data_IF_208528700591
#
_entry.id   IF_208528700591
#
_cell.length_a   1.000
_cell.length_b   1.000
_cell.length_c   1.000
_cell.angle_alpha   90.00
_cell.angle_beta   90.00
_cell.angle_gamma   90.00
#
_symmetry.space_group_name_H-M   'P 1'
#
loop_
_entity.id
_entity.type
_entity.pdbx_description
1 polymer ?
#
# COMPACT_ATOMS: atom_id res chain seq x y z
N UNK A 1 -10.83 12.47 -9.04
CA UNK A 1 -10.49 13.02 -7.80
C UNK A 1 -10.72 12.18 -6.98
N UNK A 2 -9.23 11.72 -5.83
CA UNK A 2 -8.65 10.73 -4.45
C UNK A 2 -8.71 12.05 -3.14
N UNK A 3 -10.07 11.51 -2.39
CA UNK A 3 -10.56 12.19 -0.85
C UNK A 3 -9.99 11.05 -0.17
N UNK A 4 -9.20 11.89 1.22
CA UNK A 4 -9.12 10.78 2.40
C UNK A 4 -9.85 11.31 3.49
N UNK A 5 -10.08 10.88 4.53
CA UNK A 5 -10.75 10.97 5.59
C UNK A 5 -9.64 10.37 6.83
N UNK A 6 -8.48 11.02 7.52
CA UNK A 6 -7.67 9.81 8.26
C UNK A 6 -8.28 10.48 9.92
N UNK A 7 -8.65 9.94 10.45
CA UNK A 7 -8.46 9.78 12.15
C UNK A 7 -7.75 9.49 13.12
N UNK A 8 -7.18 10.29 14.36
CA UNK A 8 -6.29 9.72 14.74
C UNK A 8 -6.81 10.34 16.13
N UNK A 9 -7.07 9.51 17.16
CA UNK A 9 -7.82 9.81 18.14
C UNK A 9 -6.76 9.28 19.34
N UNK A 10 -5.75 10.33 20.13
CA UNK A 10 -5.01 10.12 21.23
C UNK A 10 -6.14 10.84 22.72
N UNK A 11 -6.36 11.70 22.27
CA UNK A 11 -7.14 11.78 24.12
C UNK A 11 -8.56 11.52 24.23
N UNK A 12 -8.53 10.69 24.93
CA UNK A 12 -10.32 9.88 25.89
C UNK A 12 -9.76 10.28 27.02
N UNK A 13 -11.07 10.16 27.75
CA UNK A 13 -11.04 10.66 29.26
C UNK A 13 -10.68 10.21 30.51
N UNK A 14 -10.42 8.34 29.62
CA UNK A 14 -10.03 7.47 30.88
C UNK A 14 -8.80 6.53 30.64
N UNK A 15 -8.95 6.40 29.02
CA UNK A 15 -7.84 5.77 28.50
C UNK A 15 -6.57 6.41 27.49
N UNK A 16 -6.08 7.17 27.64
CA UNK A 16 -5.38 8.19 26.29
C UNK A 16 -4.34 6.69 25.65
N UNK A 17 -4.44 7.09 24.42
CA UNK A 17 -3.28 6.83 23.65
C UNK A 17 -2.05 7.99 23.09
N UNK A 18 -1.28 7.47 22.75
CA UNK A 18 0.21 9.14 22.69
C UNK A 18 0.60 8.41 21.01
N UNK A 19 0.42 7.17 19.97
CA UNK A 19 0.76 7.78 18.68
C UNK A 19 -0.64 8.19 17.98
N UNK A 20 -1.83 7.69 17.66
CA UNK A 20 -2.65 7.45 17.00
C UNK A 20 -2.70 9.55 16.03
N UNK A 21 -2.44 10.38 16.46
CA UNK A 21 -2.39 11.82 16.31
C UNK A 21 -1.17 11.95 15.21
N UNK A 22 0.14 10.94 15.72
CA UNK A 22 1.54 11.40 14.90
C UNK A 22 1.05 10.29 13.86
N UNK A 23 0.28 8.87 14.14
CA UNK A 23 0.44 8.45 12.71
C UNK A 23 -0.56 9.22 11.77
N UNK A 24 -2.18 9.74 11.98
CA UNK A 24 -2.45 10.31 11.14
C UNK A 24 -2.43 11.40 10.33
N UNK A 25 -1.37 12.56 11.07
CA UNK A 25 -0.45 13.79 10.24
C UNK A 25 0.60 13.04 9.29
N UNK A 26 1.40 11.67 9.39
CA UNK A 26 2.48 11.49 8.60
C UNK A 26 1.76 10.66 7.04
N UNK A 27 0.51 9.61 7.44
CA UNK A 27 -0.20 9.23 6.64
C UNK A 27 -1.04 10.92 5.86
N UNK A 28 -1.31 11.40 6.23
CA UNK A 28 -1.43 13.07 5.58
C UNK A 28 -0.36 13.56 4.46
N UNK A 29 0.06 13.50 5.26
CA UNK A 29 1.95 13.96 4.85
C UNK A 29 1.82 13.24 2.71
N UNK A 30 2.50 11.48 3.25
CA UNK A 30 2.69 10.84 2.72
C UNK A 30 1.46 10.75 1.19
N UNK A 31 -0.18 10.40 1.75
CA UNK A 31 -0.76 10.61 0.47
C UNK A 31 -1.27 12.15 -0.07
N UNK A 32 -1.06 13.26 0.46
CA UNK A 32 -1.14 14.54 -0.02
C UNK A 32 -0.61 14.78 -1.49
N UNK A 33 0.77 13.80 -1.54
CA UNK A 33 1.60 14.05 -3.14
C UNK A 33 1.83 12.60 -3.04
N UNK A 34 2.35 12.39 -4.91
CA UNK A 34 3.01 11.43 -5.10
C UNK A 34 4.67 11.76 -5.06
N UNK A 35 5.54 10.52 -5.80
CA UNK A 35 6.82 11.12 -5.42
C UNK A 35 7.63 12.14 -5.68
N UNK A 36 6.99 12.90 -6.86
CA UNK A 36 7.05 13.58 -7.93
C UNK A 36 6.85 14.95 -7.46
N UNK A 37 6.11 15.47 -6.17
CA UNK A 37 5.31 16.50 -5.26
C UNK A 37 4.35 16.79 -6.38
N UNK A 38 3.25 16.34 -7.57
CA UNK A 38 2.19 16.16 -7.44
C UNK A 38 1.20 16.19 -6.68
N UNK A 39 0.12 16.58 -6.85
CA UNK A 39 -1.04 16.62 -5.79
C UNK A 39 -1.55 14.91 -6.23
N UNK A 40 -2.08 14.19 -5.10
CA UNK A 40 -2.87 12.98 -4.78
C UNK A 40 -3.87 12.91 -4.01
N UNK A 41 -4.03 12.69 -3.07
CA UNK A 41 -5.70 12.70 -2.41
C UNK A 41 -5.48 14.38 -1.91
N UNK A 42 -6.96 14.78 -1.57
CA UNK A 42 -7.09 15.84 -0.70
C UNK A 42 -7.74 14.94 0.32
N UNK A 43 -6.99 15.57 1.37
CA UNK A 43 -6.86 14.94 3.02
C UNK A 43 -7.57 15.61 3.80
N UNK A 44 -8.83 14.69 4.33
CA UNK A 44 -9.22 15.79 6.02
C UNK A 44 -8.56 15.00 6.96
N UNK A 45 -7.85 15.39 7.71
CA UNK A 45 -7.69 15.03 9.00
C UNK A 45 -8.06 15.64 10.07
N UNK A 46 -8.74 15.10 11.58
CA UNK A 46 -9.34 14.64 12.63
C UNK A 46 -8.44 14.34 13.47
N UNK A 47 -7.98 15.02 14.35
CA UNK A 47 -6.69 14.59 15.68
C UNK A 47 -7.36 15.66 16.90
N UNK A 48 -7.75 16.32 16.89
CA UNK A 48 -7.64 16.96 18.43
C UNK A 48 -8.37 18.93 18.03
N UNK A 49 -9.06 18.99 19.33
CA UNK A 49 -9.12 18.74 20.03
C UNK A 49 -10.63 17.73 20.64
N UNK A 50 -10.48 17.00 21.44
CA UNK A 50 -11.77 15.91 21.61
C UNK A 50 -13.30 16.35 21.31
N UNK A 51 -13.45 17.96 21.64
CA UNK A 51 -14.84 18.54 21.26
C UNK A 51 -15.03 18.25 19.46
N UNK A 52 -14.18 18.33 19.27
CA UNK A 52 -14.00 18.50 17.38
C UNK A 52 -14.30 16.73 16.79
N UNK A 53 -14.09 15.96 17.67
CA UNK A 53 -14.29 14.56 17.16
C UNK A 53 -15.31 13.60 17.99
N UNK A 54 -16.44 14.17 18.46
CA UNK A 54 -17.77 13.47 18.78
C UNK A 54 -17.91 12.70 17.63
N UNK A 55 -19.28 11.61 18.46
CA UNK A 55 -19.97 10.79 17.72
C UNK A 55 -20.65 11.57 16.51
N UNK A 56 -21.40 12.63 17.05
CA UNK A 56 -22.09 13.44 15.47
C UNK A 56 -21.34 13.39 14.56
N UNK A 57 -19.84 13.99 14.75
CA UNK A 57 -19.20 15.11 13.83
C UNK A 57 -18.33 14.24 13.20
N UNK A 58 -17.73 13.06 14.15
CA UNK A 58 -17.48 11.64 13.15
C UNK A 58 -18.52 10.80 12.08
N UNK A 59 -19.57 10.61 12.30
CA UNK A 59 -20.47 10.35 11.16
C UNK A 59 -20.84 10.88 10.50
N UNK A 60 -21.07 12.46 10.86
CA UNK A 60 -21.46 13.22 9.39
C UNK A 60 -20.04 13.15 8.53
N UNK A 61 -18.49 13.47 8.85
CA UNK A 61 -17.37 12.99 7.97
C UNK A 61 -17.23 12.22 7.14
N UNK A 62 -17.65 11.12 7.93
CA UNK A 62 -17.43 9.15 7.33
C UNK A 62 -18.55 9.75 6.16
N UNK A 63 -19.89 10.21 6.23
CA UNK A 63 -20.97 10.21 5.16
C UNK A 63 -20.83 11.13 4.63
N UNK A 64 -19.85 12.51 4.55
CA UNK A 64 -19.42 13.29 3.68
C UNK A 64 -18.40 12.96 3.02
N UNK A 65 -17.64 11.67 3.38
CA UNK A 65 -16.30 11.14 2.32
C UNK A 65 -16.95 10.29 1.26
N UNK A 66 -17.74 9.94 1.76
CA UNK A 66 -19.28 8.48 1.31
C UNK A 66 -20.06 8.79 0.24
N UNK A 67 -20.57 10.22 0.72
CA UNK A 67 -21.60 10.81 -0.38
C UNK A 67 -21.46 10.95 -1.79
N UNK A 68 -20.67 11.58 -1.62
CA UNK A 68 -19.97 12.19 -3.39
C UNK A 68 -19.23 11.31 -4.34
N UNK A 69 -19.60 11.74 -5.33
CA UNK A 69 -18.81 10.66 -6.38
C UNK A 69 -17.45 11.01 -6.27
N UNK A 70 -16.17 10.25 -6.07
CA UNK A 70 -14.70 10.23 -6.50
C UNK A 70 -13.74 8.62 -6.88
N UNK A 71 -12.96 9.02 -7.59
CA UNK A 71 -11.96 7.43 -8.14
C UNK A 71 -12.32 7.12 -6.86
N UNK A 72 -11.17 7.52 -5.98
CA UNK A 72 -11.01 6.99 -4.61
C UNK A 72 -11.15 7.56 -3.85
N UNK A 73 -12.05 6.86 -2.01
CA UNK A 73 -11.70 7.56 -1.03
C UNK A 73 -11.23 6.62 -0.18
N UNK A 74 -10.12 6.73 0.79
CA UNK A 74 -9.42 6.43 1.89
C UNK A 74 -10.20 6.81 3.24
N UNK A 75 -10.65 5.73 3.96
CA UNK A 75 -10.85 6.16 5.50
C UNK A 75 -9.74 5.52 6.07
N UNK A 76 -9.37 6.49 7.10
CA UNK A 76 -8.52 5.75 8.35
C UNK A 76 -8.88 6.11 9.23
N UNK A 77 -9.00 4.87 10.52
CA UNK A 77 -8.82 5.51 11.74
C UNK A 77 -8.18 4.76 12.65
N UNK A 78 -7.35 5.60 13.16
CA UNK A 78 -6.36 5.40 14.72
C UNK A 78 -6.98 5.61 16.07
N UNK A 79 -7.18 4.34 16.92
CA UNK A 79 -7.87 5.10 18.37
C UNK A 79 -8.51 3.45 18.78
N UNK A 80 -9.31 3.33 19.75
CA UNK A 80 -9.87 3.02 20.82
C UNK A 80 -10.88 1.87 19.98
N UNK A 81 -10.82 0.79 19.95
CA UNK A 81 -12.29 0.23 19.60
C UNK A 81 -12.64 -0.66 20.50
N UNK A 82 -13.61 -1.07 20.19
CA UNK A 82 -14.34 -2.06 21.25
C UNK A 82 -15.19 -3.05 20.40
N UNK A 83 -15.60 -4.27 21.35
CA UNK A 83 -16.78 -5.09 20.89
C UNK A 83 -18.06 -5.17 21.89
N UNK A 84 -18.94 -5.26 21.70
CA UNK A 84 -20.08 -5.95 22.58
C UNK A 84 -20.84 -6.71 21.82
N UNK A 85 -22.25 -6.92 22.28
CA UNK A 85 -22.92 -8.12 21.68
C UNK A 85 -23.33 -7.91 20.68
N UNK A 86 -23.46 -6.23 19.88
CA UNK A 86 -24.12 -5.69 18.70
C UNK A 86 -22.64 -5.29 17.41
N UNK A 87 -21.90 -6.52 17.60
CA UNK A 87 -20.47 -5.86 17.07
C UNK A 87 -19.45 -4.97 17.45
N UNK A 88 -18.81 -4.84 16.57
CA UNK A 88 -17.36 -3.55 16.98
C UNK A 88 -17.80 -2.17 16.43
N UNK A 89 -16.80 -1.40 17.38
CA UNK A 89 -17.45 0.30 17.38
C UNK A 89 -15.71 0.71 17.22
N UNK A 90 -15.51 1.58 16.79
CA UNK A 90 -15.00 3.04 16.63
C UNK A 90 -15.34 4.26 18.02
N UNK A 91 -14.69 4.02 19.23
CA UNK A 91 -14.95 4.14 20.46
C UNK A 91 -14.28 6.29 19.82
N UNK A 92 -15.29 6.99 20.35
CA UNK A 92 -14.92 8.31 20.48
C UNK A 92 -14.46 8.95 21.39
N UNK A 93 -14.01 10.02 21.80
CA UNK A 93 -13.91 10.65 23.15
C UNK A 93 -15.57 10.63 23.93
N UNK A 94 -16.56 11.42 23.32
CA UNK A 94 -17.79 11.54 24.33
C UNK A 94 -18.31 10.49 24.31
N UNK A 95 -17.81 9.32 24.71
CA UNK A 95 -18.44 7.95 24.77
C UNK A 95 -18.96 8.03 26.15
N UNK A 96 -19.98 7.17 26.30
CA UNK A 96 -20.84 7.40 27.77
C UNK A 96 -21.32 5.46 27.74
N UNK A 97 -22.08 5.49 29.04
CA UNK A 97 -22.65 4.07 28.98
C UNK A 97 -24.18 3.51 27.88
N UNK A 98 -23.48 2.42 27.60
CA UNK A 98 -24.09 2.11 26.30
C UNK A 98 -24.03 3.08 24.58
N UNK A 99 -23.45 3.66 24.58
CA UNK A 99 -22.92 4.55 23.65
C UNK A 99 -21.54 5.02 23.29
N UNK A 100 -21.07 4.21 22.81
CA UNK A 100 -19.63 3.84 22.86
C UNK A 100 -18.80 4.58 21.70
N UNK A 101 -19.73 5.12 20.55
CA UNK A 101 -18.68 5.56 19.12
C UNK A 101 -19.48 5.07 17.95
N UNK A 102 -18.97 5.06 16.97
CA UNK A 102 -19.49 4.62 15.87
C UNK A 102 -19.58 3.15 15.51
N UNK A 103 -20.33 2.41 15.51
CA UNK A 103 -20.87 0.95 14.94
C UNK A 103 -19.72 0.95 13.55
N UNK A 104 -19.08 0.01 13.58
CA UNK A 104 -18.25 -0.39 12.59
C UNK A 104 -19.03 -1.18 11.35
N UNK A 105 -20.35 -1.92 11.45
CA UNK A 105 -21.15 -1.73 10.43
C UNK A 105 -22.32 -0.67 9.95
N UNK A 106 -21.80 0.36 10.58
CA UNK A 106 -22.55 1.62 10.27
C UNK A 106 -21.65 2.37 8.76
N UNK A 107 -20.68 2.49 9.25
CA UNK A 107 -18.88 2.53 8.77
C UNK A 107 -19.39 1.91 7.11
N UNK A 108 -19.39 0.65 7.32
CA UNK A 108 -19.73 -0.11 6.47
C UNK A 108 -21.19 -0.08 5.51
N UNK A 109 -21.92 -0.03 6.05
CA UNK A 109 -23.49 0.74 5.26
C UNK A 109 -23.39 1.92 4.42
N UNK A 110 -22.51 3.19 4.90
CA UNK A 110 -22.04 3.98 4.28
C UNK A 110 -21.20 3.57 3.09
N UNK A 111 -20.06 2.77 3.47
CA UNK A 111 -19.52 2.32 1.96
C UNK A 111 -19.85 2.16 1.16
N UNK A 112 -21.11 0.81 1.47
CA UNK A 112 -21.74 0.06 0.63
C UNK A 112 -23.03 0.42 -0.16
N UNK A 113 -23.26 1.71 0.00
CA UNK A 113 -24.16 3.02 -0.65
C UNK A 113 -23.49 3.62 -1.23
N UNK A 114 -22.39 4.41 -1.39
CA UNK A 114 -21.45 4.80 -2.01
C UNK A 114 -21.38 4.90 -3.06
N UNK A 115 -21.30 6.12 -3.81
CA UNK A 115 -21.01 6.09 -5.62
C UNK A 115 -19.54 6.50 -5.45
N UNK A 116 -18.56 6.21 -4.91
CA UNK A 116 -17.45 6.23 -5.25
C UNK A 116 -17.19 4.84 -5.35
N UNK A 117 -15.86 4.94 -6.92
CA UNK A 117 -15.57 3.96 -7.52
C UNK A 117 -15.11 3.05 -6.87
N UNK A 118 -13.80 3.19 -5.97
CA UNK A 118 -13.32 2.64 -5.14
C UNK A 118 -12.71 2.93 -4.14
N UNK A 119 -13.27 1.90 -2.47
CA UNK A 119 -13.34 2.68 -1.76
C UNK A 119 -12.02 1.78 -0.62
N UNK A 120 -10.75 2.24 0.02
CA UNK A 120 -10.17 1.72 1.10
C UNK A 120 -9.99 2.45 2.17
N UNK A 121 -10.54 1.03 3.04
CA UNK A 121 -10.61 1.50 4.47
C UNK A 121 -9.49 1.10 5.25
N UNK A 122 -8.87 1.28 6.47
CA UNK A 122 -8.03 0.81 7.07
C UNK A 122 -8.29 1.43 8.23
N UNK A 123 -8.46 0.39 9.67
CA UNK A 123 -8.72 0.47 10.93
C UNK A 123 -7.43 -0.20 11.94
N UNK A 124 -7.11 0.62 12.46
CA UNK A 124 -5.69 0.47 13.45
C UNK A 124 -6.60 0.73 14.95
N UNK A 125 -7.02 -0.43 15.04
CA UNK A 125 -7.74 -0.10 17.04
C UNK A 125 -8.14 -2.05 16.73
N UNK A 126 -7.96 -1.46 18.40
CA UNK A 126 -8.20 -3.20 19.27
C UNK A 126 -9.57 -3.34 18.53
N UNK A 127 -9.64 -4.73 18.64
CA UNK A 127 -11.17 -5.56 17.80
C UNK A 127 -11.58 -5.14 16.16
N UNK A 128 -10.65 -4.70 15.63
CA UNK A 128 -11.16 -3.79 14.18
C UNK A 128 -11.64 -5.02 13.41
N UNK A 129 -10.81 -6.28 13.75
CA UNK A 129 -11.18 -7.76 12.62
C UNK A 129 -12.91 -7.82 12.77
N UNK A 130 -13.02 -7.04 13.92
CA UNK A 130 -14.72 -7.32 13.69
C UNK A 130 -15.46 -6.37 12.57
N UNK A 131 -14.75 -5.40 12.20
CA UNK A 131 -15.46 -4.86 11.32
C UNK A 131 -16.44 -5.63 10.23
N UNK A 132 -17.74 -5.15 10.00
CA UNK A 132 -18.50 -5.91 9.15
C UNK A 132 -19.63 -6.84 10.20
N UNK A 133 -19.19 -7.30 11.01
CA UNK A 133 -19.57 -8.58 12.07
C UNK A 133 -20.55 -8.49 12.69
N UNK A 134 -21.92 -9.20 12.53
CA UNK A 134 -22.85 -8.78 13.26
C UNK A 134 -22.52 -10.47 14.11
N UNK A 135 -23.38 -10.25 15.48
CA UNK A 135 -23.99 -11.44 16.33
C UNK A 135 -24.68 -12.24 15.90
N UNK A 136 -25.29 -12.38 14.60
CA UNK A 136 -26.30 -12.63 13.51
C UNK A 136 -25.54 -13.81 12.51
N UNK A 137 -24.46 -13.32 12.13
CA UNK A 137 -23.79 -13.74 11.25
C UNK A 137 -22.61 -14.36 11.91
N UNK A 138 -22.16 -15.43 12.55
CA UNK A 138 -21.36 -15.91 13.42
C UNK A 138 -20.19 -16.78 12.37
N UNK A 139 -20.08 -16.19 11.14
CA UNK A 139 -18.84 -16.55 10.84
C UNK A 139 -17.62 -15.77 9.53
N UNK A 140 -17.19 -14.45 10.64
CA UNK A 140 -16.82 -13.45 9.69
C UNK A 140 -16.69 -13.42 8.49
N UNK A 141 -17.77 -13.29 8.10
CA UNK A 141 -18.64 -13.09 6.58
C UNK A 141 -18.75 -11.38 6.71
N UNK A 142 -18.23 -11.14 5.94
CA UNK A 142 -18.35 -9.12 5.93
C UNK A 142 -19.23 -9.21 4.18
N UNK A 143 -20.25 -8.08 4.26
CA UNK A 143 -20.40 -8.09 2.59
C UNK A 143 -20.07 -6.73 1.70
N UNK A 144 -18.97 -6.91 1.21
CA UNK A 144 -18.62 -6.03 0.55
C UNK A 144 -19.17 -5.17 -0.94
N UNK A 145 -19.72 -4.62 -1.70
CA UNK A 145 -19.93 -4.10 -2.89
C UNK A 145 -18.56 -3.86 -3.55
N UNK A 146 -19.11 -3.84 -5.11
CA UNK A 146 -17.47 -3.40 -5.82
C UNK A 146 -16.69 -2.46 -5.88
N UNK A 147 -15.87 -2.41 -5.77
CA UNK A 147 -14.68 -1.30 -5.12
C UNK A 147 -14.13 -1.32 -3.77
N UNK A 148 -14.89 -1.98 -2.86
CA UNK A 148 -14.19 -1.85 -1.48
C UNK A 148 -13.29 -2.78 -0.99
N UNK A 149 -12.60 -2.11 -0.36
CA UNK A 149 -11.43 -3.49 0.32
C UNK A 149 -11.13 -2.33 1.72
N UNK A 150 -10.85 -3.53 2.60
CA UNK A 150 -10.87 -3.03 4.04
C UNK A 150 -9.36 -4.04 4.69
N UNK A 151 -8.86 -3.06 5.45
CA UNK A 151 -7.49 -3.71 5.98
C UNK A 151 -7.30 -3.23 7.34
N UNK A 152 -7.72 -4.31 8.58
CA UNK A 152 -7.47 -4.27 9.69
C UNK A 152 -6.37 -4.48 10.35
N UNK A 153 -6.35 -4.21 11.28
CA UNK A 153 -4.46 -3.82 12.20
C UNK A 153 -4.76 -5.34 13.05
N UNK A 154 -6.18 -5.47 13.49
CA UNK A 154 -5.85 -6.60 14.20
C UNK A 154 -7.12 -8.20 13.41
N UNK A 155 -7.32 -9.26 14.07
CA UNK A 155 -8.44 -9.86 14.04
C UNK A 155 -9.42 -10.16 15.06
N UNK A 156 -10.83 -9.83 15.10
CA UNK A 156 -11.80 -10.34 16.26
C UNK A 156 -11.07 -10.97 17.32
N UNK A 157 -10.97 -10.20 18.60
CA UNK A 157 -10.38 -10.94 19.93
C UNK A 157 -8.66 -10.30 20.37
N UNK A 158 -8.43 -9.44 19.16
CA UNK A 158 -7.15 -9.22 19.55
C UNK A 158 -6.69 -8.03 19.79
N UNK A 159 -5.85 -7.31 20.52
CA UNK A 159 -5.54 -5.96 20.52
C UNK A 159 -4.41 -5.39 19.54
N UNK A 160 -4.31 -4.24 19.51
CA UNK A 160 -3.31 -3.75 18.34
C UNK A 160 -2.24 -3.31 19.27
N UNK A 161 -1.04 -3.73 18.62
CA UNK A 161 0.39 -3.43 19.14
C UNK A 161 0.83 -1.75 19.03
N UNK A 162 1.38 -1.20 20.08
CA UNK A 162 1.87 0.15 20.13
C UNK A 162 3.11 -0.34 20.10
N UNK A 163 4.49 0.34 19.33
CA UNK A 163 5.46 0.77 19.46
C UNK A 163 6.26 1.89 18.80
N UNK A 164 7.21 2.19 19.93
CA UNK A 164 7.71 3.50 19.28
C UNK A 164 7.06 4.92 19.13
N UNK A 165 6.08 5.00 20.28
CA UNK A 165 4.62 5.98 20.13
C UNK A 165 4.35 6.13 18.80
N UNK A 166 3.71 4.92 18.28
CA UNK A 166 2.83 5.13 16.61
C UNK A 166 2.07 3.52 17.09
N UNK A 167 1.44 3.09 16.02
CA UNK A 167 0.72 2.13 15.60
C UNK A 167 1.56 1.25 15.23
N UNK A 168 1.87 0.05 15.42
CA UNK A 168 2.93 -1.41 14.37
C UNK A 168 2.26 -1.25 13.28
N UNK A 169 1.11 -1.45 12.57
CA UNK A 169 0.04 -1.57 11.60
C UNK A 169 0.32 0.29 10.90
N UNK A 170 0.18 1.14 11.66
CA UNK A 170 0.12 2.11 10.40
C UNK A 170 1.12 2.71 10.45
N UNK A 171 2.37 2.49 11.42
CA UNK A 171 4.06 2.30 10.76
C UNK A 171 4.36 1.70 9.38
N UNK A 172 3.74 0.48 9.38
CA UNK A 172 3.99 -0.46 8.16
C UNK A 172 3.32 0.30 6.95
N UNK A 173 2.10 0.54 7.24
CA UNK A 173 0.97 1.09 5.92
C UNK A 173 1.56 2.12 5.34
N UNK A 174 2.80 3.10 6.39
CA UNK A 174 3.25 4.20 5.81
C UNK A 174 4.60 4.04 5.45
N UNK A 175 5.45 3.37 5.50
CA UNK A 175 6.49 2.53 4.60
C UNK A 175 5.92 1.73 3.48
N UNK A 176 4.76 1.26 3.25
CA UNK A 176 4.38 0.56 1.88
C UNK A 176 3.74 1.93 1.38
N UNK A 177 3.46 3.27 1.56
CA UNK A 177 2.92 4.17 0.94
C UNK A 177 3.98 4.95 0.54
N UNK A 178 4.93 5.21 1.23
CA UNK A 178 6.54 5.26 1.11
C UNK A 178 7.12 5.19 -0.27
N UNK A 179 6.98 3.79 -0.26
CA UNK A 179 7.41 3.07 -1.26
C UNK A 179 7.82 1.54 -1.16
N UNK A 180 8.35 0.95 0.02
CA UNK A 180 8.24 -0.34 0.64
C UNK A 180 7.57 -1.35 -0.43
N UNK A 181 6.01 -0.90 -0.45
CA UNK A 181 5.19 -1.96 -1.53
C UNK A 181 5.20 -0.94 -2.82
N UNK A 182 5.68 -0.84 -3.40
CA UNK A 182 5.89 -0.37 -4.56
C UNK A 182 6.59 -1.02 -5.38
N UNK A 183 5.80 -1.21 -6.74
CA UNK A 183 6.28 -2.18 -7.79
C UNK A 183 7.38 -1.46 -8.71
N UNK A 184 8.24 -2.28 -9.82
CA UNK A 184 8.65 -1.53 -10.16
C UNK A 184 8.95 0.29 -11.09
N UNK A 185 7.77 0.84 -10.93
CA UNK A 185 7.85 1.63 -11.63
C UNK A 185 7.00 2.50 -10.69
N UNK A 186 7.02 2.28 -9.70
CA UNK A 186 6.29 2.77 -7.76
C UNK A 186 4.87 2.87 -8.21
N UNK A 187 4.58 2.12 -8.06
CA UNK A 187 3.09 1.76 -8.16
C UNK A 187 2.69 1.11 -6.98
N UNK A 188 2.17 1.68 -6.23
CA UNK A 188 1.73 1.69 -4.62
C UNK A 188 -0.30 0.78 -4.53
N UNK A 189 -0.46 0.04 -4.38
CA UNK A 189 -1.77 -0.52 -4.91
C UNK A 189 -2.16 -1.23 -3.40
N UNK A 190 -3.93 -1.02 -3.06
CA UNK A 190 -3.80 -1.96 -2.08
C UNK A 190 -3.68 -3.54 -1.40
N UNK A 191 -3.51 -4.13 -2.93
CA UNK A 191 -2.87 -5.39 -2.73
C UNK A 191 -1.59 -5.48 -2.22
N UNK A 192 -0.53 -4.77 -2.95
CA UNK A 192 0.94 -4.33 -2.44
C UNK A 192 0.85 -3.96 -1.25
N UNK A 193 0.45 -2.88 -0.39
CA UNK A 193 0.60 -2.94 1.00
C UNK A 193 0.23 -3.70 2.09
N UNK A 194 -0.88 -4.77 1.42
CA UNK A 194 -1.23 -6.00 2.29
C UNK A 194 -0.08 -6.94 2.80
N UNK A 195 0.52 -7.32 1.00
CA UNK A 195 1.42 -8.08 0.86
C UNK A 195 2.62 -7.55 1.93
N UNK A 196 3.28 -6.37 1.87
CA UNK A 196 3.90 -5.66 2.27
C UNK A 196 3.78 -6.17 3.84
N UNK A 197 2.68 -5.80 4.58
CA UNK A 197 2.62 -5.63 5.80
C UNK A 197 2.39 -7.32 6.40
N UNK A 198 1.66 -7.93 5.57
CA UNK A 198 1.48 -9.61 6.26
C UNK A 198 2.81 -9.73 6.23
N UNK A 199 3.86 -9.83 5.26
CA UNK A 199 4.83 -10.33 5.36
C UNK A 199 6.06 -9.38 6.74
N UNK A 200 6.00 -8.71 6.95
CA UNK A 200 6.39 -7.52 8.18
C UNK A 200 6.05 -8.33 9.23
N UNK A 201 4.76 -8.96 9.31
CA UNK A 201 4.24 -8.77 10.54
C UNK A 201 4.90 -10.42 10.85
N UNK A 202 5.20 -11.32 10.08
CA UNK A 202 5.21 -12.40 10.03
C UNK A 202 4.03 -13.29 11.17
N UNK A 203 4.84 -14.78 11.22
CA UNK A 203 3.81 -15.76 11.68
C UNK A 203 2.98 -15.49 12.65
N UNK A 204 3.90 -15.10 14.46
CA UNK A 204 3.53 -15.04 15.35
C UNK A 204 2.67 -13.71 15.39
N UNK A 205 3.12 -12.87 15.23
CA UNK A 205 2.22 -11.48 15.79
C UNK A 205 0.81 -10.98 15.22
N UNK A 206 0.38 -9.92 15.47
CA UNK A 206 -0.84 -9.38 15.16
C UNK A 206 -0.83 -9.55 13.90
N UNK A 207 -1.63 -10.12 13.21
CA UNK A 207 -2.34 -10.56 12.10
C UNK A 207 -2.93 -9.39 11.15
N UNK A 208 -2.98 -8.71 10.54
CA UNK A 208 -3.72 -8.01 9.59
C UNK A 208 -5.25 -9.00 8.74
N UNK A 209 -6.22 -8.60 8.94
CA UNK A 209 -7.44 -9.04 8.29
C UNK A 209 -7.45 -8.04 6.91
N UNK A 210 -7.40 -8.79 6.12
CA UNK A 210 -7.61 -8.36 4.18
C UNK A 210 -8.82 -9.22 3.27
N UNK A 211 -9.99 -7.84 3.65
CA UNK A 211 -11.06 -8.10 2.86
C UNK A 211 -11.37 -7.37 1.37
N UNK A 212 -11.33 -8.21 0.56
CA UNK A 212 -11.84 -6.88 -0.19
C UNK A 212 -12.60 -7.27 -1.98
N UNK A 213 -13.63 -6.85 -2.50
CA UNK A 213 -14.51 -7.26 -3.43
C UNK A 213 -14.12 -6.29 -4.55
N UNK A 214 -13.15 -6.48 -5.50
CA UNK A 214 -12.20 -5.39 -6.46
C UNK A 214 -12.19 -6.44 -7.50
N UNK A 215 -12.73 -5.41 -8.80
CA UNK A 215 -12.06 -6.07 -10.22
C UNK A 215 -10.86 -5.22 -10.80
N UNK A 216 -10.56 -4.50 -10.18
CA UNK A 216 -9.22 -4.08 -9.90
C UNK A 216 -8.42 -2.97 -9.12
N UNK A 217 -7.09 -3.00 -8.74
CA UNK A 217 -6.88 -2.35 -7.58
C UNK A 217 -6.30 -0.96 -8.57
N UNK A 218 -6.87 0.09 -8.36
CA UNK A 218 -6.21 1.39 -8.18
C UNK A 218 -5.07 1.70 -7.51
N UNK A 219 -4.12 2.31 -8.51
CA UNK A 219 -3.04 3.32 -7.61
C UNK A 219 -3.51 3.87 -6.89
N UNK A 220 -2.75 3.59 -5.46
CA UNK A 220 -3.35 4.20 -4.04
C UNK A 220 -2.07 5.98 -4.38
N UNK A 221 -0.53 5.71 -4.60
CA UNK A 221 0.32 6.18 -4.70
C UNK A 221 1.50 5.65 -5.34
N UNK A 222 1.75 6.56 -6.30
CA UNK A 222 3.23 6.56 -6.84
C UNK A 222 4.32 7.08 -6.18
N UNK A 223 5.03 6.06 -5.94
CA UNK A 223 6.51 6.36 -5.18
C UNK A 223 7.23 6.57 -6.13
N UNK A 224 8.77 6.94 -5.51
CA UNK A 224 10.12 7.36 -6.44
C UNK A 224 10.33 5.58 -6.98
N UNK A 225 10.44 5.70 -8.60
CA UNK A 225 10.15 4.13 -9.32
C UNK A 225 11.58 3.52 -9.42
N UNK A 226 11.84 2.41 -8.93
CA UNK A 226 12.68 1.42 -9.45
C UNK A 226 13.65 1.30 -9.98
N UNK A 227 13.52 1.46 -11.07
CA UNK A 227 13.82 2.01 -12.36
C UNK A 227 13.45 2.73 -13.44
N UNK A 228 14.26 3.84 -14.16
CA UNK A 228 14.09 4.88 -15.03
C UNK A 228 13.16 3.97 -16.56
N UNK A 229 11.96 5.35 -16.61
CA UNK A 229 10.96 3.65 -17.66
C UNK A 229 11.73 3.91 -18.81
N UNK A 230 12.63 5.16 -19.04
CA UNK A 230 13.02 5.36 -20.49
C UNK A 230 14.38 4.49 -20.37
N UNK A 231 14.61 3.58 -19.78
CA UNK A 231 15.61 2.53 -19.16
C UNK A 231 14.78 1.33 -19.71
N UNK A 232 13.80 1.37 -18.87
CA UNK A 232 13.02 0.22 -18.79
C UNK A 232 12.42 0.01 -20.46
N UNK A 233 12.04 0.75 -21.29
CA UNK A 233 11.88 0.42 -22.41
C UNK A 233 12.77 0.23 -23.23
N UNK A 234 14.46 0.71 -23.43
CA UNK A 234 15.02 0.09 -24.07
C UNK A 234 15.36 -1.79 -23.69
N UNK A 235 14.57 -2.07 -23.12
CA UNK A 235 14.82 -4.05 -23.32
C UNK A 235 14.40 -4.53 -23.98
N UNK A 236 13.72 -3.75 -24.91
CA UNK A 236 13.24 -4.86 -26.79
C UNK A 236 14.03 -4.28 -27.19
N UNK A 237 15.09 -3.10 -27.34
CA UNK A 237 16.33 -3.20 -28.02
C UNK A 237 17.15 -3.75 -27.40
N UNK A 238 17.46 -4.25 -26.18
CA UNK A 238 18.83 -5.05 -25.52
C UNK A 238 18.29 -6.91 -26.19
N UNK A 239 17.03 -7.22 -25.87
CA UNK A 239 16.15 -8.38 -26.21
C UNK A 239 15.64 -8.53 -27.35
N UNK A 240 16.15 -8.43 -28.60
CA UNK A 240 14.46 -8.54 -29.74
C UNK A 240 13.68 -9.62 -29.53
N UNK A 241 13.85 -10.63 -29.54
CA UNK A 241 13.07 -11.67 -28.57
C UNK A 241 13.53 -12.15 -27.27
N UNK A 242 12.30 -12.14 -26.65
CA UNK A 242 12.35 -12.18 -24.87
C UNK A 242 13.12 -13.95 -24.66
N UNK A 243 13.33 -15.27 -25.52
CA UNK A 243 13.37 -15.94 -25.07
C UNK A 243 15.07 -16.17 -25.48
N UNK A 244 15.76 -15.23 -26.26
CA UNK A 244 16.89 -15.33 -26.61
C UNK A 244 17.98 -14.43 -25.55
N UNK A 245 19.01 -15.02 -25.45
CA UNK A 245 20.12 -15.03 -24.57
C UNK A 245 20.73 -13.44 -25.40
N UNK A 246 21.56 -12.20 -24.73
CA UNK A 246 22.06 -11.58 -25.20
C UNK A 246 23.67 -11.85 -24.99
N UNK A 247 24.31 -12.35 -25.86
CA UNK A 247 25.64 -12.88 -25.71
C UNK A 247 26.62 -11.36 -25.63
N UNK A 248 27.27 -11.54 -24.55
CA UNK A 248 27.99 -10.83 -23.48
C UNK A 248 29.58 -11.24 -24.18
N UNK A 249 30.77 -10.24 -23.98
CA UNK A 249 32.17 -10.08 -24.79
C UNK A 249 32.64 -9.29 -23.68
N UNK A 250 34.53 -9.41 -23.54
CA UNK A 250 35.01 -8.52 -22.52
C UNK A 250 34.83 -6.96 -23.04
N UNK A 251 34.57 -6.73 -24.37
CA UNK A 251 34.74 -4.84 -24.77
C UNK A 251 33.28 -4.69 -24.08
N UNK A 252 32.26 -5.29 -22.92
CA UNK A 252 31.37 -4.90 -22.58
C UNK A 252 31.63 -4.09 -21.25
N UNK A 253 32.95 -4.82 -20.66
CA UNK A 253 33.44 -3.78 -19.59
C UNK A 253 34.22 -2.94 -19.37
N UNK A 254 34.16 -1.55 -18.77
CA UNK A 254 35.48 -0.52 -19.28
C UNK A 254 36.30 -0.67 -19.08
N UNK A 255 36.85 -1.68 -17.89
CA UNK A 255 38.21 -1.57 -17.53
C UNK A 255 39.20 -2.58 -18.38
N UNK A 256 38.58 -3.13 -19.58
CA UNK A 256 38.92 -3.91 -20.74
C UNK A 256 39.04 -3.36 -22.27
N UNK A 257 40.80 -3.02 -22.68
CA UNK A 257 40.85 -2.58 -23.45
C UNK A 257 41.14 -3.41 -24.90
N UNK A 258 40.77 -2.82 -26.30
CA UNK A 258 40.36 -1.73 -26.48
C UNK A 258 38.68 -1.25 -25.47
N UNK A 259 38.73 0.11 -25.48
CA UNK A 259 37.17 0.38 -25.03
C UNK A 259 36.12 0.62 -26.27
N UNK A 260 35.15 -0.12 -25.96
CA UNK A 260 34.05 -0.08 -26.76
C UNK A 260 32.82 0.83 -26.13
N UNK A 261 32.49 2.47 -26.19
CA UNK A 261 31.45 3.24 -25.00
C UNK A 261 29.89 2.50 -25.33
N UNK A 262 29.63 2.22 -26.74
CA UNK A 262 28.20 1.48 -27.37
C UNK A 262 28.12 0.56 -25.89
N UNK A 263 29.08 -0.66 -26.26
CA UNK A 263 28.76 -1.70 -25.56
C UNK A 263 29.07 -1.45 -23.73
N UNK A 264 30.00 -0.73 -23.81
CA UNK A 264 29.87 -0.03 -22.15
C UNK A 264 28.16 0.50 -21.58
N UNK A 265 28.34 1.44 -22.61
CA UNK A 265 26.75 1.74 -22.00
C UNK A 265 25.53 1.22 -22.15
N UNK A 266 25.30 -0.15 -22.97
CA UNK A 266 24.48 -1.15 -22.90
C UNK A 266 24.82 -1.93 -21.68
N UNK A 267 26.09 -2.21 -21.09
CA UNK A 267 25.98 -2.86 -20.11
C UNK A 267 25.93 -2.74 -18.74
N UNK A 268 26.04 -0.76 -18.72
CA UNK A 268 25.73 -0.22 -17.46
C UNK A 268 23.97 -0.28 -17.44
N UNK A 269 23.54 -0.49 -18.59
CA UNK A 269 22.02 -0.14 -18.68
C UNK A 269 21.37 -1.30 -18.48
N UNK A 270 22.29 -2.97 -18.34
CA UNK A 270 22.14 -4.46 -18.27
C UNK A 270 21.88 -4.48 -16.99
N UNK A 271 23.26 -3.74 -16.17
CA UNK A 271 23.68 -3.81 -14.71
C UNK A 271 22.46 -3.49 -13.66
N UNK A 272 21.46 -2.26 -14.32
CA UNK A 272 21.00 -1.64 -13.59
C UNK A 272 19.55 -2.43 -14.01
N UNK A 273 19.31 -3.05 -14.81
CA UNK A 273 18.35 -4.11 -14.91
C UNK A 273 18.20 -5.13 -14.26
N UNK A 274 19.48 -5.67 -13.93
CA UNK A 274 19.66 -6.76 -13.20
C UNK A 274 19.16 -6.53 -11.99
N UNK A 275 20.10 -5.36 -11.40
CA UNK A 275 19.50 -4.66 -9.81
C UNK A 275 18.43 -4.97 -9.76
N UNK A 276 17.32 -4.48 -10.81
CA UNK A 276 15.81 -4.74 -9.89
C UNK A 276 15.04 -6.18 -10.53
N UNK A 277 15.96 -7.19 -11.19
CA UNK A 277 15.79 -8.11 -11.26
C UNK A 277 15.14 -8.80 -12.68
N UNK A 278 15.57 -8.08 -13.63
CA UNK A 278 14.74 -7.81 -14.66
C UNK A 278 15.52 -8.75 -15.52
N UNK A 279 16.73 -8.81 -15.17
CA UNK A 279 18.15 -9.71 -16.25
C UNK A 279 18.72 -10.21 -15.48
N UNK A 280 19.70 -11.22 -15.86
CA UNK A 280 19.92 -12.38 -15.26
C UNK A 280 21.37 -12.91 -15.59
N UNK A 281 22.60 -12.67 -15.48
CA UNK A 281 23.40 -13.34 -16.12
C UNK A 281 23.91 -15.22 -16.23
N UNK A 282 24.24 -15.57 -17.31
CA UNK A 282 24.32 -16.94 -17.91
C UNK A 282 25.71 -17.77 -17.80
N UNK A 283 25.85 -18.69 -16.82
CA UNK A 283 26.75 -19.85 -16.78
C UNK A 283 28.04 -19.02 -15.64
N UNK A 284 27.34 -17.63 -15.58
CA UNK A 284 28.75 -17.28 -14.21
C UNK A 284 27.40 -16.56 -13.17
N UNK A 285 28.05 -16.31 -11.86
CA UNK A 285 26.55 -15.54 -10.73
C UNK A 285 27.20 -13.91 -11.03
N UNK A 286 28.18 -13.48 -12.03
CA UNK A 286 27.66 -11.85 -12.09
C UNK A 286 28.23 -11.67 -13.09
N UNK A 287 27.32 -10.73 -13.74
CA UNK A 287 27.62 -10.07 -15.18
C UNK A 287 29.46 -9.59 -15.77
N UNK A 288 30.06 -9.43 -14.91
CA UNK A 288 31.03 -8.72 -15.29
C UNK A 288 32.26 -10.20 -15.50
N UNK A 289 31.75 -11.31 -14.41
CA UNK A 289 32.63 -12.58 -15.15
C UNK A 289 31.73 -13.31 -16.57
N UNK A 290 30.73 -12.82 -16.89
CA UNK A 290 29.69 -13.44 -17.91
C UNK A 290 30.18 -12.39 -19.00
N UNK A 291 30.68 -11.30 -19.11
CA UNK A 291 31.34 -10.64 -20.13
C UNK A 291 32.56 -10.91 -20.28
N UNK A 292 33.67 -11.05 -19.58
CA UNK A 292 34.94 -11.68 -19.35
C UNK A 292 35.17 -12.69 -20.09
N UNK A 293 34.20 -13.87 -19.85
CA UNK A 293 34.45 -14.78 -20.34
C UNK A 293 33.45 -15.20 -21.27
N UNK A 294 33.05 -14.48 -22.10
CA UNK A 294 32.19 -14.08 -23.37
C UNK A 294 31.12 -15.60 -23.23
N UNK A 295 30.26 -15.02 -21.73
CA UNK A 295 28.94 -15.76 -21.90
C UNK A 295 27.85 -14.44 -22.10
N UNK A 296 26.71 -15.35 -21.67
CA UNK A 296 25.04 -14.10 -21.65
C UNK A 296 24.73 -13.87 -20.90
N UNK A 297 24.03 -13.22 -21.10
CA UNK A 297 22.86 -12.89 -19.83
C UNK A 297 21.12 -13.21 -20.47
N UNK A 298 20.30 -13.64 -19.80
CA UNK A 298 18.98 -13.10 -20.26
C UNK A 298 17.96 -12.17 -19.48
N UNK A 299 16.79 -12.72 -19.96
CA UNK A 299 15.68 -11.79 -19.81
C UNK A 299 14.76 -12.83 -17.79
N UNK A 300 14.67 -12.50 -16.94
CA UNK A 300 14.40 -13.62 -16.28
C UNK A 300 12.44 -13.29 -15.88
N UNK A 301 12.10 -14.38 -15.27
CA UNK A 301 10.37 -14.52 -15.88
C UNK A 301 10.05 -12.96 -15.49
N UNK A 302 10.10 -11.93 -14.83
CA UNK A 302 9.87 -11.00 -14.39
C UNK A 302 10.17 -9.81 -15.81
N UNK A 303 11.72 -9.93 -16.01
CA UNK A 303 12.22 -9.35 -17.15
C UNK A 303 11.15 -9.56 -18.26
N UNK A 304 10.96 -11.02 -18.59
CA UNK A 304 10.26 -11.08 -19.77
C UNK A 304 8.28 -10.81 -19.94
N UNK A 305 8.21 -10.71 -18.53
CA UNK A 305 6.58 -9.91 -18.17
C UNK A 305 6.87 -8.12 -18.49
N UNK A 306 8.04 -7.67 -18.33
CA UNK A 306 7.91 -6.45 -18.68
C UNK A 306 8.10 -6.10 -19.94
N UNK A 307 9.36 -6.91 -20.77
CA UNK A 307 9.61 -6.82 -22.01
C UNK A 307 8.10 -6.94 -22.83
N UNK A 308 7.11 -7.94 -22.27
CA UNK A 308 6.06 -8.03 -23.19
C UNK A 308 5.39 -6.56 -22.70
N UNK A 309 5.41 -5.94 -21.87
CA UNK A 309 4.76 -4.93 -21.69
C UNK A 309 5.23 -3.46 -22.27
N UNK A 310 6.33 -3.54 -22.57
CA UNK A 310 6.91 -2.44 -23.53
C UNK A 310 6.51 -3.01 -24.88
N UNK A 311 6.77 -4.20 -25.30
CA UNK A 311 6.39 -4.42 -26.92
C UNK A 311 5.04 -4.28 -27.04
N UNK A 312 4.39 -4.35 -26.39
CA UNK A 312 2.85 -3.93 -26.31
C UNK A 312 2.13 -2.27 -26.16
N UNK A 313 3.43 -1.46 -26.21
CA UNK A 313 2.72 -0.26 -25.60
C UNK A 313 1.98 0.15 -24.67
N UNK A 314 2.27 -0.64 -23.69
CA UNK A 314 1.58 -0.34 -22.55
C UNK A 314 2.50 0.09 -21.34
N UNK A 315 3.32 0.11 -21.55
CA UNK A 315 4.96 1.20 -20.84
C UNK A 315 5.35 2.19 -21.68
#
# INVERSE_FOLDING_TARGET
>A
MKRALIIGIDEYPDYPLHGCVNDAQKIKEVLSRQHDGTLNFQCEVLTAPPSNITRPILRQKISELFRHHADVAFFHFSGHGTINSLGGYLVTPDYCDFDVGIPMTEVLAMANESNVDEIFITLDCCHSGAFGTTPEISNDKIILSEGISVITATRSGQEALEEGGGGVFTSLLIEALEGGAAGLLGEVSVASIYAYIDNALGAWDQRPLFKSNVSRFTRLRIAAPKIDINLLRKITKYFPLPAEPLTLSPEYEPEVEPHNKEKEEVFHNLLKLKNVGLVEPLGEEHMYHAAIKSKSCSLTSLGKYYWRLVNGNKI
#
